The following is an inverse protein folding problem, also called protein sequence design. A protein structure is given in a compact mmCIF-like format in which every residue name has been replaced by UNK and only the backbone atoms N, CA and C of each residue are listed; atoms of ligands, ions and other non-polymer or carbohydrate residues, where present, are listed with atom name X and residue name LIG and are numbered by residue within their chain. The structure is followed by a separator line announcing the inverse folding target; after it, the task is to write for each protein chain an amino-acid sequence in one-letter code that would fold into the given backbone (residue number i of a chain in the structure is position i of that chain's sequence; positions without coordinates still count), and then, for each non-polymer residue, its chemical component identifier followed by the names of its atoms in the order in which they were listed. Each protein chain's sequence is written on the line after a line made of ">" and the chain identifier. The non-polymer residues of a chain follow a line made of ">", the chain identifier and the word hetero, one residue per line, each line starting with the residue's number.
data_IF_510450595177
#
_entry.id   IF_510450595177
#
_cell.length_a   1.000
_cell.length_b   1.000
_cell.length_c   1.000
_cell.angle_alpha   90.00
_cell.angle_beta   90.00
_cell.angle_gamma   90.00
#
_symmetry.space_group_name_H-M   'P 1'
#
loop_
_entity.id
_entity.type
_entity.pdbx_description
1 polymer ?
#
# COMPACT_ATOMS: atom_id res chain seq x y z
N UNK A 1 -13.42 -1.42 -6.52
CA UNK A 1 -11.65 -1.60 -6.45
C UNK A 1 -11.43 -2.17 -5.50
N UNK A 2 -10.47 -3.54 -5.47
CA UNK A 2 -9.80 -4.08 -4.63
C UNK A 2 -8.50 -3.92 -4.19
N UNK A 3 -8.35 -4.28 -2.89
CA UNK A 3 -7.07 -4.04 -2.23
C UNK A 3 -5.78 -4.81 -3.02
N UNK A 4 -5.94 -5.86 -3.69
CA UNK A 4 -4.68 -6.45 -4.53
C UNK A 4 -4.18 -5.60 -5.87
N UNK A 5 -6.00 -4.78 -6.20
CA UNK A 5 -5.90 -3.98 -7.34
C UNK A 5 -4.51 -2.42 -7.14
N UNK A 6 -5.51 -2.15 -5.99
CA UNK A 6 -5.19 -0.93 -5.81
C UNK A 6 -3.16 -1.33 -4.89
N UNK A 7 -2.51 -2.27 -4.27
CA UNK A 7 -1.28 -2.77 -4.20
C UNK A 7 -0.76 -2.44 -5.62
N UNK A 8 -1.42 -3.40 -5.98
CA UNK A 8 -0.50 -3.99 -7.89
C UNK A 8 -0.41 -2.24 -8.40
N UNK A 9 -1.35 -1.53 -8.33
CA UNK A 9 -1.41 0.04 -8.90
C UNK A 9 -0.29 0.86 -8.34
N UNK A 10 -0.21 0.54 -7.00
CA UNK A 10 1.11 1.44 -6.16
C UNK A 10 2.36 0.91 -7.05
N UNK A 11 2.44 -0.06 -6.71
CA UNK A 11 3.79 -0.82 -7.05
C UNK A 11 3.95 -0.29 -8.59
N UNK A 12 3.53 -0.06 -9.53
CA UNK A 12 3.55 0.32 -10.81
C UNK A 12 3.68 1.64 -11.10
N UNK A 13 3.18 2.77 -9.98
CA UNK A 13 3.07 4.45 -10.73
C UNK A 13 4.15 4.51 -9.80
N UNK A 14 4.49 3.93 -8.56
CA UNK A 14 5.70 4.46 -8.05
C UNK A 14 7.04 3.81 -8.45
N UNK A 15 6.99 2.87 -9.50
CA UNK A 15 7.87 1.91 -10.37
C UNK A 15 8.41 3.46 -11.36
N UNK A 16 7.34 3.43 -11.92
CA UNK A 16 7.39 4.96 -13.24
C UNK A 16 7.85 6.15 -12.18
N UNK A 17 7.45 6.42 -11.47
CA UNK A 17 7.78 8.01 -10.78
C UNK A 17 9.38 7.85 -10.73
N UNK A 18 9.68 6.61 -10.24
CA UNK A 18 11.26 6.24 -9.85
C UNK A 18 11.78 6.24 -11.20
N UNK A 19 11.62 5.91 -12.40
CA UNK A 19 12.20 5.83 -13.65
C UNK A 19 12.35 7.19 -14.06
N UNK A 20 11.51 8.42 -13.82
CA UNK A 20 12.10 9.86 -14.63
C UNK A 20 10.62 10.59 -13.38
N UNK A 21 11.86 10.91 -12.52
CA UNK A 21 10.95 12.07 -11.25
C UNK A 21 10.45 13.16 -11.68
N UNK A 22 9.04 12.97 -11.46
CA UNK A 22 8.41 14.52 -11.55
C UNK A 22 7.55 14.86 -10.60
N UNK A 23 7.54 15.44 -10.03
CA UNK A 23 6.89 16.25 -8.63
C UNK A 23 5.30 16.29 -8.78
N UNK A 24 5.57 16.39 -9.98
CA UNK A 24 3.49 16.43 -10.31
C UNK A 24 2.69 15.17 -10.40
N UNK A 25 3.48 14.15 -11.07
CA UNK A 25 3.29 12.81 -10.87
C UNK A 25 3.75 12.16 -9.70
N UNK A 26 4.77 12.34 -8.72
CA UNK A 26 5.03 12.28 -6.94
C UNK A 26 4.00 12.65 -6.12
N UNK A 27 3.05 13.93 -6.52
CA UNK A 27 1.84 14.38 -5.74
C UNK A 27 0.54 13.00 -5.76
N UNK A 28 0.39 12.42 -6.93
CA UNK A 28 -0.39 11.76 -6.70
C UNK A 28 -0.57 10.52 -5.53
N UNK A 29 0.90 10.15 -5.22
CA UNK A 29 0.72 9.38 -3.89
C UNK A 29 0.39 9.52 -2.93
N UNK A 30 -0.17 10.92 -2.83
CA UNK A 30 -1.08 11.48 -1.52
C UNK A 30 -2.07 10.78 -1.70
N UNK A 31 -2.60 9.55 -1.38
CA UNK A 31 -3.94 8.54 -1.18
C UNK A 31 -3.89 8.48 0.30
N UNK A 32 -3.78 8.89 1.24
CA UNK A 32 -4.50 8.24 2.68
C UNK A 32 -5.67 7.79 2.82
N UNK A 33 -6.54 8.32 2.53
CA UNK A 33 -8.07 8.33 2.64
C UNK A 33 -8.23 6.93 1.86
N UNK A 34 -7.82 6.39 0.59
CA UNK A 34 -7.28 5.56 -0.35
C UNK A 34 -7.21 4.59 0.87
N UNK A 35 -6.07 4.15 1.24
CA UNK A 35 -5.39 3.14 2.35
C UNK A 35 -6.40 3.09 3.44
N UNK A 36 -6.73 4.13 4.17
CA UNK A 36 -8.09 3.84 5.26
C UNK A 36 -9.40 3.18 4.76
N UNK A 37 -9.71 3.45 3.58
CA UNK A 37 -11.19 2.29 3.15
C UNK A 37 -10.69 1.02 2.96
N UNK A 38 -9.19 0.59 2.35
CA UNK A 38 -9.04 -0.66 2.62
C UNK A 38 -8.77 -1.10 3.45
N UNK A 39 -8.35 -0.87 4.74
CA UNK A 39 -8.12 -0.93 6.28
C UNK A 39 -9.74 -1.18 6.40
N UNK A 40 -10.46 -0.16 6.00
CA UNK A 40 -11.78 -0.56 6.90
C UNK A 40 -12.77 -1.93 6.05
N UNK A 41 -12.05 -2.47 4.77
CA UNK A 41 -12.88 -3.53 3.98
C UNK A 41 -12.08 -4.56 5.12
N UNK A 42 -10.77 -4.73 5.29
CA UNK A 42 -10.26 -5.67 6.33
C UNK A 42 -11.24 -5.62 7.42
N UNK A 43 -11.48 -4.59 8.20
CA UNK A 43 -12.06 -4.44 9.57
C UNK A 43 -13.09 -5.27 9.38
N UNK A 44 -14.61 -5.20 8.38
CA UNK A 44 -15.25 -5.47 7.97
C UNK A 44 -15.24 -7.12 8.13
N UNK A 45 -14.14 -7.90 8.08
CA UNK A 45 -13.62 -9.16 7.84
C UNK A 45 -14.52 -9.72 9.29
N UNK A 46 -14.68 -11.22 9.49
CA UNK A 46 -15.31 -11.62 10.74
C UNK A 46 -13.40 -11.61 11.70
N UNK A 47 -14.10 -11.25 13.01
CA UNK A 47 -13.15 -11.32 14.10
C UNK A 47 -11.99 -12.73 13.53
N UNK A 48 -12.76 -13.80 13.14
CA UNK A 48 -11.70 -14.88 13.28
C UNK A 48 -10.42 -15.10 12.14
N UNK A 49 -11.15 -14.95 10.70
CA UNK A 49 -10.11 -14.20 9.52
C UNK A 49 -9.62 -13.09 10.01
N UNK A 50 -9.91 -12.69 10.74
CA UNK A 50 -9.04 -10.95 11.30
C UNK A 50 -7.89 -11.05 12.01
N UNK A 51 -8.15 -12.17 12.55
CA UNK A 51 -6.86 -13.04 13.83
C UNK A 51 -6.30 -13.79 12.79
N UNK A 52 -6.43 -14.14 11.20
CA UNK A 52 -5.65 -14.94 10.65
C UNK A 52 -4.14 -14.25 10.34
N UNK A 53 -3.06 -14.86 10.72
CA UNK A 53 -1.98 -13.98 10.69
C UNK A 53 -1.32 -13.32 9.20
N UNK A 54 -2.23 -13.91 8.30
CA UNK A 54 -1.59 -12.63 7.14
C UNK A 54 -2.72 -12.14 6.67
N UNK A 55 -3.57 -11.87 7.83
CA UNK A 55 -4.56 -10.95 7.21
C UNK A 55 -4.49 -9.61 8.35
N UNK A 56 -3.40 -10.43 9.46
CA UNK A 56 -2.75 -9.29 10.71
C UNK A 56 -1.65 -8.86 9.86
N UNK A 57 -0.94 -9.60 9.35
CA UNK A 57 0.17 -8.71 8.86
C UNK A 57 0.02 -7.83 7.81
N UNK A 58 -0.67 -7.60 6.78
CA UNK A 58 -1.21 -7.09 5.60
C UNK A 58 -1.98 -5.89 6.21
N UNK A 59 -2.76 -6.16 7.31
CA UNK A 59 -3.71 -4.95 8.18
C UNK A 59 -2.19 -3.79 8.67
N UNK A 60 -1.63 -4.33 9.64
CA UNK A 60 -0.09 -3.56 9.95
C UNK A 60 0.18 -3.00 9.00
N UNK A 61 0.73 -3.82 7.81
CA UNK A 61 1.91 -3.13 6.87
C UNK A 61 0.91 -1.61 5.91
N UNK A 62 -0.37 -2.09 5.83
CA UNK A 62 -1.36 -1.02 5.20
C UNK A 62 -0.95 0.29 6.09
N UNK A 63 -1.38 -0.40 7.67
CA UNK A 63 -0.86 0.75 8.35
C UNK A 63 0.14 1.63 8.35
N UNK A 64 1.44 0.92 8.18
CA UNK A 64 3.06 1.50 7.68
C UNK A 64 2.64 2.28 6.33
N UNK A 65 1.86 2.06 5.58
CA UNK A 65 1.57 2.54 4.10
C UNK A 65 1.05 3.40 3.69
N UNK A 66 -0.08 3.42 4.70
CA UNK A 66 -1.06 5.09 5.00
C UNK A 66 0.05 5.77 5.83
N UNK A 67 1.11 5.94 6.79
CA UNK A 67 2.44 6.77 7.15
C UNK A 67 2.53 7.24 6.09
N UNK A 68 3.30 6.55 4.83
CA UNK A 68 4.03 7.14 4.01
C UNK A 68 3.59 7.93 2.97
N UNK A 69 1.97 7.70 2.94
CA UNK A 69 1.37 8.52 1.59
C UNK A 69 0.87 9.63 2.55
N UNK A 70 0.57 9.65 3.36
CA UNK A 70 0.11 10.59 4.62
C UNK A 70 1.26 11.77 4.57
N UNK A 71 1.73 12.78 3.58
CA UNK A 71 2.03 13.87 3.59
C UNK A 71 1.15 15.24 3.16
N UNK A 72 1.88 16.14 3.62
CA UNK A 72 0.95 17.70 3.99
C UNK A 72 0.75 17.79 2.48
N UNK A 73 -0.35 18.81 2.00
CA UNK A 73 -1.20 18.97 1.02
C UNK A 73 -0.23 19.58 0.23
N UNK A 74 0.02 19.37 -0.73
CA UNK A 74 0.89 20.43 -1.73
C UNK A 74 2.78 19.57 -1.79
N UNK A 75 2.63 18.99 -1.14
CA UNK A 75 4.20 18.65 -0.79
C UNK A 75 4.38 17.24 -1.96
N UNK A 76 5.28 17.14 -2.45
CA UNK A 76 5.54 16.67 -3.45
C UNK A 76 6.60 15.29 -2.66
N UNK A 77 6.80 13.98 -2.41
CA UNK A 77 7.45 13.60 -2.05
C UNK A 77 8.62 13.28 -2.17
N UNK A 78 9.77 12.60 -1.50
CA UNK A 78 11.38 12.71 -2.68
C UNK A 78 11.54 11.19 -2.88
N UNK A 79 12.24 11.34 -3.63
CA UNK A 79 12.60 9.73 -5.03
C UNK A 79 12.32 8.82 -3.69
N UNK A 80 13.45 9.12 -2.01
CA UNK A 80 13.91 8.05 -1.37
C UNK A 80 12.23 7.67 -0.65
N UNK A 81 11.72 8.83 -0.46
CA UNK A 81 10.02 8.50 -0.46
C UNK A 81 9.21 7.76 -0.88
N UNK A 82 8.97 7.91 -2.06
CA UNK A 82 8.52 6.82 -3.48
C UNK A 82 8.86 5.71 -3.00
N UNK A 83 10.48 5.84 -3.10
CA UNK A 83 11.09 4.09 -3.05
C UNK A 83 10.95 3.16 -2.07
N UNK A 84 10.69 3.91 -0.60
CA UNK A 84 10.18 3.38 0.49
C UNK A 84 8.25 3.30 0.72
N UNK A 85 7.87 3.74 -0.54
CA UNK A 85 5.91 3.21 -0.75
C UNK A 85 6.41 1.94 -1.69
N UNK A 86 7.12 2.00 -3.03
CA UNK A 86 7.27 1.14 -3.63
C UNK A 86 7.44 -0.37 -2.53
N UNK A 87 8.63 -0.14 -2.10
CA UNK A 87 9.55 -1.55 -0.96
C UNK A 87 8.19 -1.57 -0.37
N UNK A 88 7.50 -1.04 0.21
CA UNK A 88 6.13 -1.48 1.18
C UNK A 88 5.12 -2.05 1.02
N UNK A 89 5.10 -1.60 -0.81
CA UNK A 89 4.07 -2.49 -1.27
C UNK A 89 3.93 -3.82 -2.11
N UNK A 90 5.53 -3.76 -2.33
CA UNK A 90 6.31 -4.75 -3.01
C UNK A 90 6.06 -6.08 -1.66
N UNK A 91 6.45 -5.54 -0.36
CA UNK A 91 6.74 -6.54 0.75
C UNK A 91 5.36 -6.83 1.14
N UNK A 92 4.41 -6.45 0.76
CA UNK A 92 2.54 -6.78 1.11
C UNK A 92 2.37 -8.01 -0.07
N UNK A 93 2.72 -7.45 -1.17
CA UNK A 93 2.59 -8.60 -2.69
C UNK A 93 3.09 -9.55 -1.99
N UNK A 94 4.29 -9.85 -2.03
CA UNK A 94 5.12 -10.66 -1.52
C UNK A 94 4.55 -11.78 -0.55
N UNK A 95 3.78 -11.01 0.60
CA UNK A 95 3.47 -11.75 1.52
C UNK A 95 2.29 -12.71 1.12
N UNK A 96 1.37 -12.15 0.47
CA UNK A 96 -0.22 -12.82 -0.14
C UNK A 96 0.21 -13.66 -1.43
N UNK A 97 1.56 -13.33 -2.35
CA UNK A 97 2.14 -14.57 -3.31
C UNK A 97 2.79 -15.58 -2.30
N UNK A 98 3.28 -15.83 -1.46
CA UNK A 98 3.74 -16.73 -0.76
C UNK A 98 3.34 -17.57 0.43
N UNK A 99 2.12 -17.40 0.49
CA UNK A 99 1.12 -18.55 0.62
C UNK A 99 -0.17 -18.92 -0.26
N UNK A 100 0.49 -20.14 -0.64
CA UNK A 100 -0.20 -20.86 -1.15
C UNK A 100 -1.25 -21.39 -0.55
N UNK A 101 -2.44 -21.17 -1.17
CA UNK A 101 -4.00 -21.52 -0.48
C UNK A 101 -3.83 -22.70 0.56
N UNK A 102 -4.75 -22.70 1.71
CA UNK A 102 -4.40 -24.23 2.07
C UNK A 102 -5.09 -24.65 1.05
N UNK A 103 -4.78 -26.35 1.28
CA UNK A 103 -5.30 -27.45 0.37
C UNK A 103 -6.24 -28.01 1.05
#
# INVERSE_FOLDING_TARGET
>A
MTLGGWIRGTQVVTGAIMQDYDERSAKVLRQPALVRFMQSKIDAISPELRGEPLVKDVSEQLGEIQKLVSFPPGRAPTVDEVRKVNEAVDKVMTEIESKELPK
#
